data_IF_096889827908
#
_entry.id   IF_096889827908
#
_cell.length_a   1.000
_cell.length_b   1.000
_cell.length_c   1.000
_cell.angle_alpha   90.00
_cell.angle_beta   90.00
_cell.angle_gamma   90.00
#
_symmetry.space_group_name_H-M   'P 1'
#
loop_
_entity.id
_entity.type
_entity.pdbx_description
1 polymer ?
#
# COMPACT_ATOMS: atom_id res chain seq x y z
N UNK A 1 -2.46 -16.92 12.55
CA UNK A 1 -4.02 -17.13 12.10
C UNK A 1 -4.77 -17.25 13.38
N UNK A 2 -5.20 -17.83 14.32
CA UNK A 2 -6.06 -17.76 15.17
C UNK A 2 -6.56 -16.44 16.41
N UNK A 3 -5.30 -15.58 16.40
CA UNK A 3 -5.20 -14.01 16.83
C UNK A 3 -5.71 -13.05 16.32
N UNK A 4 -5.04 -13.31 14.87
CA UNK A 4 -5.77 -12.54 13.60
C UNK A 4 -7.13 -12.10 13.34
N UNK A 5 -7.73 -13.66 13.47
CA UNK A 5 -9.43 -14.00 13.50
C UNK A 5 -10.25 -13.17 14.38
N UNK A 6 -9.54 -13.21 15.87
CA UNK A 6 -10.09 -12.61 16.78
C UNK A 6 -10.40 -11.00 17.01
N UNK A 7 -9.32 -10.45 16.40
CA UNK A 7 -8.76 -8.86 16.06
C UNK A 7 -9.56 -8.15 15.03
N UNK A 8 -9.85 -9.19 14.36
CA UNK A 8 -10.90 -8.86 12.84
C UNK A 8 -12.41 -8.77 13.01
N UNK A 9 -12.78 -10.22 14.09
CA UNK A 9 -13.76 -9.75 14.30
C UNK A 9 -14.29 -8.70 14.95
N UNK A 10 -13.04 -8.49 15.93
CA UNK A 10 -13.65 -7.19 16.95
C UNK A 10 -13.89 -5.97 16.20
N UNK A 11 -12.56 -5.75 15.62
CA UNK A 11 -13.05 -4.57 14.53
C UNK A 11 -13.63 -4.02 14.15
N UNK A 12 -14.27 -5.13 13.06
CA UNK A 12 -15.35 -5.26 11.88
C UNK A 12 -16.81 -4.78 13.13
N UNK A 13 -17.43 -5.88 14.51
CA UNK A 13 -17.89 -5.30 14.81
C UNK A 13 -17.94 -3.98 15.47
N UNK A 14 -16.65 -3.53 16.28
CA UNK A 14 -16.66 -2.31 16.71
C UNK A 14 -16.90 -1.06 16.07
N UNK A 15 -16.68 -1.04 14.37
CA UNK A 15 -17.02 -0.35 13.35
C UNK A 15 -18.29 -0.21 12.85
N UNK A 16 -18.89 -1.56 12.87
CA UNK A 16 -20.22 -1.71 13.18
C UNK A 16 -21.38 -0.65 13.94
N UNK A 17 -21.16 -1.18 15.21
CA UNK A 17 -21.23 -0.65 16.63
C UNK A 17 -21.64 0.83 16.31
N UNK A 18 -20.26 1.79 16.00
CA UNK A 18 -19.94 3.12 15.62
C UNK A 18 -20.56 3.69 14.99
N UNK A 19 -20.84 2.80 13.84
CA UNK A 19 -21.56 3.37 12.17
C UNK A 19 -22.75 4.06 12.49
N UNK A 20 -24.02 2.77 13.74
CA UNK A 20 -25.25 2.81 14.03
C UNK A 20 -25.07 3.29 15.29
N UNK A 21 -23.85 4.00 15.95
CA UNK A 21 -24.14 5.31 17.35
C UNK A 21 -23.92 6.34 16.61
N UNK A 22 -23.63 6.39 15.10
CA UNK A 22 -23.47 8.09 14.33
C UNK A 22 -25.39 8.74 14.01
N UNK A 23 -24.87 10.06 14.94
CA UNK A 23 -26.51 10.38 14.80
C UNK A 23 -26.66 10.60 13.13
N UNK A 24 -27.67 11.24 12.55
CA UNK A 24 -28.68 10.96 11.19
C UNK A 24 -27.62 12.12 10.38
N UNK A 25 -27.66 13.08 10.81
CA UNK A 25 -26.83 14.17 10.30
C UNK A 25 -25.43 14.09 10.00
N UNK A 26 -25.07 12.80 10.13
CA UNK A 26 -23.78 12.61 9.34
C UNK A 26 -24.00 11.77 8.11
N UNK A 27 -25.37 10.86 7.89
CA UNK A 27 -25.72 10.20 7.03
C UNK A 27 -26.64 11.30 6.11
N UNK A 28 -26.92 11.89 6.52
CA UNK A 28 -27.52 12.91 6.11
C UNK A 28 -26.35 13.98 5.05
N UNK A 29 -25.37 14.14 5.60
CA UNK A 29 -24.19 15.35 5.01
C UNK A 29 -23.69 14.48 4.05
N UNK A 30 -23.81 13.16 3.81
CA UNK A 30 -22.63 12.48 3.10
C UNK A 30 -24.08 11.14 1.92
N UNK A 31 -23.25 10.46 1.18
CA UNK A 31 -23.29 9.64 0.36
C UNK A 31 -23.13 8.23 0.99
N UNK A 32 -24.08 7.17 0.80
CA UNK A 32 -24.10 6.23 1.39
C UNK A 32 -22.69 5.80 1.19
N UNK A 33 -22.94 5.84 -0.08
CA UNK A 33 -21.72 4.82 -1.14
C UNK A 33 -20.14 5.52 -0.64
N UNK A 34 -19.94 6.35 0.01
CA UNK A 34 -18.61 7.05 0.37
C UNK A 34 -18.52 6.68 1.89
N UNK A 35 -19.61 6.53 2.87
CA UNK A 35 -19.22 5.11 3.69
C UNK A 35 -19.21 4.19 3.37
N UNK A 36 -19.74 3.26 2.42
CA UNK A 36 -19.39 1.77 2.14
C UNK A 36 -17.95 1.64 1.49
N UNK A 37 -17.13 2.83 0.75
CA UNK A 37 -15.65 2.35 0.33
C UNK A 37 -15.36 2.56 1.71
N UNK A 38 -15.26 3.69 2.81
CA UNK A 38 -14.67 3.78 3.90
C UNK A 38 -14.40 2.49 4.73
N UNK A 39 -15.90 1.63 5.12
CA UNK A 39 -15.41 0.64 5.44
C UNK A 39 -14.87 -0.35 4.99
N UNK A 40 -14.94 -0.61 3.71
CA UNK A 40 -14.06 -1.56 2.59
C UNK A 40 -12.32 -0.98 3.11
N UNK A 41 -12.30 0.26 3.45
CA UNK A 41 -10.41 0.60 4.04
C UNK A 41 -9.93 -0.55 5.30
N UNK A 42 -10.74 -0.62 6.11
CA UNK A 42 -10.41 -1.31 7.37
C UNK A 42 -10.22 -2.84 6.77
N UNK A 43 -10.68 -2.96 5.95
CA UNK A 43 -9.93 -4.75 4.86
C UNK A 43 -8.64 -4.30 4.16
N UNK A 44 -8.19 -3.11 3.82
CA UNK A 44 -6.80 -2.98 3.51
C UNK A 44 -6.04 -2.73 4.67
N UNK A 45 -5.91 -2.08 6.09
CA UNK A 45 -5.20 -1.95 7.11
C UNK A 45 -5.61 -3.72 8.18
N UNK A 46 -6.69 -4.49 7.42
CA UNK A 46 -6.55 -5.88 8.26
C UNK A 46 -5.36 -6.76 7.17
N UNK A 47 -5.62 -6.28 5.84
CA UNK A 47 -4.43 -7.46 5.25
C UNK A 47 -3.19 -7.09 5.68
N UNK A 48 -2.96 -5.96 5.76
CA UNK A 48 -1.51 -4.93 6.01
C UNK A 48 -1.09 -5.61 6.97
N UNK A 49 -1.80 -5.86 7.75
CA UNK A 49 -1.31 -6.37 9.76
C UNK A 49 -1.48 -7.49 9.68
N UNK A 50 -2.03 -8.61 8.94
CA UNK A 50 -1.91 -9.86 9.18
C UNK A 50 -0.89 -10.27 7.65
N UNK A 51 -0.75 -9.50 6.92
CA UNK A 51 0.33 -10.51 6.00
C UNK A 51 1.82 -9.91 5.99
N UNK A 52 1.93 -7.91 6.41
CA UNK A 52 3.62 -7.91 5.81
C UNK A 52 3.81 -7.43 7.14
N UNK A 53 3.71 -7.31 8.58
CA UNK A 53 4.09 -7.19 9.44
C UNK A 53 5.46 -7.91 10.39
N UNK A 54 5.03 -9.15 9.77
CA UNK A 54 5.96 -10.38 10.65
C UNK A 54 6.95 -10.52 9.76
N UNK A 55 6.48 -10.41 8.20
CA UNK A 55 7.45 -10.37 7.47
C UNK A 55 8.67 -9.71 7.16
N UNK A 56 8.48 -8.83 7.52
CA UNK A 56 8.96 -7.38 7.40
C UNK A 56 10.06 -7.33 8.56
N UNK A 57 9.85 -7.37 9.86
CA UNK A 57 10.89 -8.08 11.13
C UNK A 57 11.56 -9.34 10.60
N UNK A 58 11.20 -10.35 10.44
CA UNK A 58 12.12 -11.35 9.71
C UNK A 58 13.45 -10.90 8.57
N UNK A 59 12.98 -10.47 7.83
CA UNK A 59 13.36 -9.75 6.57
C UNK A 59 14.55 -8.84 7.06
N UNK A 60 14.39 -7.81 7.81
CA UNK A 60 15.39 -7.10 8.63
C UNK A 60 16.19 -7.64 9.51
N UNK A 61 15.99 -8.95 10.56
CA UNK A 61 17.00 -9.65 10.75
C UNK A 61 17.87 -10.51 10.22
N UNK A 62 16.89 -10.96 8.73
CA UNK A 62 17.77 -11.87 7.94
C UNK A 62 18.78 -10.92 6.90
N UNK A 63 18.72 -9.65 6.59
CA UNK A 63 19.08 -8.70 6.15
C UNK A 63 20.66 -8.74 6.77
N UNK A 64 21.04 -8.41 7.92
CA UNK A 64 21.19 -7.96 9.22
C UNK A 64 22.54 -9.65 9.12
N UNK A 65 21.82 -10.23 9.22
CA UNK A 65 22.98 -11.86 8.69
C UNK A 65 23.68 -11.96 7.77
N UNK A 66 22.93 -11.83 6.82
CA UNK A 66 23.56 -12.06 5.23
C UNK A 66 24.69 -11.19 5.01
N UNK A 67 24.31 -9.86 5.30
CA UNK A 67 25.59 -8.32 5.25
C UNK A 67 26.23 -8.99 5.84
N UNK A 68 26.36 -9.15 7.25
CA UNK A 68 27.19 -9.88 8.10
C UNK A 68 28.10 -11.23 7.57
N UNK A 69 27.74 -12.06 7.15
CA UNK A 69 28.21 -13.18 6.52
C UNK A 69 28.96 -12.88 5.12
N UNK A 70 28.30 -12.24 4.36
CA UNK A 70 28.68 -11.55 3.25
C UNK A 70 30.54 -10.91 3.33
N UNK A 71 30.24 -9.77 4.65
CA UNK A 71 31.40 -9.31 4.68
C UNK A 71 32.53 -10.24 4.94
N UNK A 72 32.37 -11.49 5.76
CA UNK A 72 34.05 -12.22 6.37
C UNK A 72 33.71 -12.88 4.87
N UNK A 73 33.45 -12.72 3.53
CA UNK A 73 33.23 -13.48 2.30
C UNK A 73 34.51 -12.42 1.60
N UNK A 74 33.94 -11.01 1.13
CA UNK A 74 34.64 -10.30 0.21
C UNK A 74 33.85 -8.80 1.49
N UNK A 75 34.77 -8.02 1.86
CA UNK A 75 34.33 -6.66 2.17
C UNK A 75 33.84 -5.88 0.99
N UNK A 76 34.87 -6.09 0.13
CA UNK A 76 34.89 -5.20 -0.93
C UNK A 76 33.36 -5.40 -1.71
N UNK A 77 33.47 -6.98 -1.80
CA UNK A 77 31.94 -6.94 -3.04
C UNK A 77 30.94 -6.84 -2.12
N UNK A 78 30.78 -7.12 -0.61
CA UNK A 78 29.80 -6.47 0.21
C UNK A 78 29.55 -5.04 0.25
N UNK A 79 30.64 -4.09 0.31
CA UNK A 79 30.32 -2.24 -0.11
C UNK A 79 29.98 -2.57 -1.62
N UNK A 80 29.62 -3.18 -2.65
CA UNK A 80 29.23 -3.12 -3.74
C UNK A 80 27.67 -3.16 -3.40
N UNK A 81 27.10 -4.42 -2.82
CA UNK A 81 25.90 -4.49 -2.23
C UNK A 81 25.54 -3.36 -1.43
N UNK A 82 26.14 -3.40 -0.57
CA UNK A 82 25.74 -1.76 0.06
C UNK A 82 25.27 -0.53 -0.19
N UNK A 83 26.21 -0.30 -1.56
CA UNK A 83 26.39 1.25 -2.23
C UNK A 83 24.70 0.71 -3.00
N UNK A 84 24.09 -0.51 -3.15
CA UNK A 84 22.50 -0.23 -3.43
C UNK A 84 21.28 0.37 -2.86
N UNK A 85 22.03 0.30 -1.20
CA UNK A 85 20.90 0.30 -0.63
C UNK A 85 20.56 1.82 -0.21
N UNK A 86 21.31 2.69 -0.87
CA UNK A 86 21.12 4.45 -0.47
C UNK A 86 20.25 4.47 -1.98
N UNK A 87 20.49 3.80 -2.98
CA UNK A 87 19.81 3.96 -4.36
C UNK A 87 18.50 3.63 -4.34
N UNK A 88 17.99 2.34 -3.08
CA UNK A 88 16.91 2.27 -3.07
C UNK A 88 15.85 2.91 -2.05
N UNK A 89 16.73 3.47 -1.31
CA UNK A 89 16.02 4.80 -0.24
C UNK A 89 16.04 5.79 -1.27
N UNK A 90 16.57 6.42 -1.86
CA UNK A 90 16.63 7.62 -2.98
C UNK A 90 15.75 7.28 -3.91
N UNK A 91 15.10 5.88 -4.53
CA UNK A 91 14.22 5.87 -5.54
C UNK A 91 12.68 5.91 -4.07
N UNK A 92 13.03 5.44 -3.20
CA UNK A 92 11.41 5.09 -2.16
C UNK A 92 11.40 6.51 -1.69
N UNK A 93 11.94 7.08 -1.84
CA UNK A 93 11.92 8.66 -1.01
C UNK A 93 11.29 9.81 -2.33
N UNK A 94 11.80 9.20 -3.45
CA UNK A 94 11.39 10.06 -4.74
C UNK A 94 10.18 9.84 -5.51
N UNK A 95 9.77 8.46 -4.79
CA UNK A 95 8.22 8.34 -5.47
C UNK A 95 7.07 8.10 -4.46
N UNK A 96 7.62 7.70 -3.43
CA UNK A 96 6.55 7.91 -2.44
C UNK A 96 5.63 9.25 -2.72
N UNK A 97 5.75 10.57 -2.67
CA UNK A 97 5.01 11.64 -2.70
C UNK A 97 4.16 11.41 -3.82
N UNK A 98 4.39 10.99 -4.59
CA UNK A 98 3.81 10.85 -6.25
C UNK A 98 3.13 9.69 -6.16
N UNK A 99 2.97 8.86 -5.40
CA UNK A 99 2.04 7.65 -4.97
C UNK A 99 1.01 8.10 -4.53
N UNK A 100 1.28 8.64 -3.43
CA UNK A 100 0.07 9.20 -2.67
C UNK A 100 -0.90 10.17 -2.99
N UNK A 101 -0.24 10.98 -4.23
CA UNK A 101 -1.41 12.03 -4.78
C UNK A 101 -2.04 10.99 -5.50
N UNK A 102 -1.16 9.67 -6.20
CA UNK A 102 -1.98 9.43 -7.56
C UNK A 102 -3.32 7.83 -6.66
N UNK A 103 -2.54 7.42 -5.41
CA UNK A 103 -3.65 6.49 -4.71
C UNK A 103 -4.89 7.80 -3.80
N UNK A 104 -4.73 8.32 -4.22
CA UNK A 104 -5.79 9.40 -3.08
C UNK A 104 -6.70 9.89 -3.96
N UNK A 105 -6.10 10.25 -5.44
CA UNK A 105 -7.30 10.46 -6.82
C UNK A 105 -8.04 9.12 -6.76
N UNK A 106 -7.27 8.29 -6.90
CA UNK A 106 -7.81 7.03 -7.54
C UNK A 106 -9.09 6.70 -6.60
N UNK A 107 -9.05 7.01 -5.04
CA UNK A 107 -10.30 6.54 -4.29
C UNK A 107 -10.74 7.55 -3.89
N UNK A 108 -10.49 8.81 -4.67
CA UNK A 108 -12.03 9.54 -4.65
C UNK A 108 -12.34 9.74 -5.83
N UNK A 109 -12.29 9.10 -6.34
CA UNK A 109 -12.84 8.74 -8.18
C UNK A 109 -13.92 7.59 -7.82
N UNK A 110 -13.14 6.29 -6.99
CA UNK A 110 -13.36 5.06 -6.82
C UNK A 110 -14.89 5.50 -6.20
N UNK A 111 -14.44 6.00 -4.43
CA UNK A 111 -15.82 6.35 -3.94
C UNK A 111 -16.72 6.76 -4.67
N UNK A 112 -16.50 8.39 -5.61
CA UNK A 112 -17.30 8.66 -6.48
C UNK A 112 -18.95 8.13 -7.17
N UNK A 113 -17.53 6.71 -7.65
CA UNK A 113 -18.21 5.67 -8.84
C UNK A 113 -18.98 5.09 -7.92
N UNK A 114 -18.71 4.76 -6.41
CA UNK A 114 -19.03 3.28 -5.66
C UNK A 114 -20.67 4.52 -5.32
N UNK A 115 -20.53 5.35 -5.22
CA UNK A 115 -21.74 6.07 -4.31
C UNK A 115 -22.43 6.14 -5.69
N UNK A 116 -22.07 6.07 -6.77
CA UNK A 116 -23.07 6.74 -8.01
C UNK A 116 -24.03 5.13 -8.12
N UNK A 117 -23.24 4.26 -8.26
CA UNK A 117 -23.51 2.75 -8.48
C UNK A 117 -24.61 2.16 -7.58
N UNK A 118 -24.89 2.65 -6.04
CA UNK A 118 -25.33 2.72 -5.05
C UNK A 118 -26.52 3.04 -4.78
N UNK A 119 -26.85 4.29 -5.22
CA UNK A 119 -27.54 5.48 -5.53
C UNK A 119 -28.63 5.06 -6.52
N UNK A 120 -28.01 4.55 -7.72
CA UNK A 120 -28.48 3.91 -8.97
C UNK A 120 -29.60 2.88 -8.81
N UNK A 121 -28.39 1.94 -8.06
CA UNK A 121 -29.36 0.57 -7.41
C UNK A 121 -30.30 0.81 -6.84
N UNK A 122 -29.65 1.97 -5.85
CA UNK A 122 -31.19 1.47 -4.47
C UNK A 122 -32.41 2.50 -5.03
N UNK A 123 -32.48 3.27 -5.96
CA UNK A 123 -33.53 3.78 -6.65
C UNK A 123 -34.10 3.13 -7.78
N UNK A 124 -33.45 2.23 -8.11
CA UNK A 124 -33.92 1.14 -9.71
C UNK A 124 -35.45 1.67 -9.75
N UNK A 125 -36.23 1.27 -8.80
CA UNK A 125 -37.85 1.47 -9.10
C UNK A 125 -38.08 2.90 -9.97
N UNK A 126 -37.70 3.89 -9.35
CA UNK A 126 -37.57 4.76 -9.83
C UNK A 126 -36.68 5.35 -11.16
N UNK A 127 -35.64 5.04 -11.20
CA UNK A 127 -35.34 4.70 -12.73
C UNK A 127 -35.93 3.88 -13.31
N UNK A 128 -36.52 3.02 -13.55
CA UNK A 128 -37.72 2.47 -14.38
C UNK A 128 -38.97 3.18 -14.55
N UNK A 129 -39.72 3.71 -13.35
CA UNK A 129 -41.13 4.27 -13.51
C UNK A 129 -40.59 5.92 -14.36
N UNK A 130 -39.31 6.25 -14.24
CA UNK A 130 -39.45 7.69 -14.78
C UNK A 130 -38.44 7.49 -16.52
N UNK A 131 -38.00 6.47 -16.54
CA UNK A 131 -37.12 5.65 -18.05
C UNK A 131 -36.35 6.77 -18.31
N UNK A 132 -35.80 7.04 -17.12
CA UNK A 132 -34.17 8.30 -16.74
C UNK A 132 -32.69 7.09 -17.23
N UNK A 133 -33.17 5.84 -17.51
CA UNK A 133 -31.38 4.92 -18.26
C UNK A 133 -30.60 5.68 -18.62
N UNK A 134 -31.18 6.33 -19.81
CA UNK A 134 -29.71 6.46 -21.07
C UNK A 134 -29.12 7.80 -20.39
N UNK A 135 -29.57 8.97 -20.01
CA UNK A 135 -28.79 9.79 -18.98
C UNK A 135 -28.01 9.24 -17.75
N UNK A 136 -28.46 8.20 -17.18
CA UNK A 136 -27.69 7.70 -15.66
C UNK A 136 -26.34 6.73 -16.25
N UNK A 137 -26.65 5.84 -17.51
CA UNK A 137 -25.57 5.10 -18.28
C UNK A 137 -24.97 6.11 -18.56
N UNK A 138 -24.70 7.10 -19.02
CA UNK A 138 -23.53 8.25 -20.11
C UNK A 138 -23.24 8.79 -18.48
N UNK A 139 -23.96 9.07 -17.30
CA UNK A 139 -23.35 9.73 -16.38
C UNK A 139 -22.09 8.52 -15.49
N UNK A 140 -22.42 7.59 -15.63
CA UNK A 140 -21.80 6.35 -14.94
C UNK A 140 -20.52 6.49 -16.11
N UNK A 141 -20.80 5.80 -17.32
CA UNK A 141 -19.61 5.42 -18.13
C UNK A 141 -18.40 6.71 -18.09
N UNK A 142 -18.81 7.83 -18.07
CA UNK A 142 -17.92 9.45 -17.51
C UNK A 142 -17.27 9.24 -16.10
N UNK A 143 -17.93 8.51 -14.94
CA UNK A 143 -17.72 8.32 -13.69
C UNK A 143 -16.45 7.29 -13.90
N UNK A 144 -16.70 6.19 -14.14
CA UNK A 144 -16.22 4.87 -14.80
C UNK A 144 -14.42 5.74 -15.70
N UNK A 145 -14.90 5.90 -16.33
CA UNK A 145 -13.83 6.31 -17.39
C UNK A 145 -13.32 7.17 -16.47
N UNK A 146 -13.42 8.12 -15.60
CA UNK A 146 -12.45 9.25 -14.46
C UNK A 146 -12.22 7.88 -13.09
N UNK A 147 -12.31 6.89 -13.10
CA UNK A 147 -11.89 6.30 -11.81
C UNK A 147 -10.92 5.07 -12.70
N UNK A 148 -11.37 5.05 -13.84
CA UNK A 148 -10.25 4.00 -14.50
C UNK A 148 -8.86 4.77 -15.17
N UNK A 149 -8.97 5.87 -15.38
CA UNK A 149 -7.52 6.32 -15.67
C UNK A 149 -6.40 6.76 -14.57
N UNK A 150 -7.75 7.70 -13.63
CA UNK A 150 -7.15 7.71 -11.99
C UNK A 150 -6.09 6.15 -11.50
N UNK A 151 -6.83 4.72 -11.88
CA UNK A 151 -6.57 3.90 -11.70
C UNK A 151 -5.22 3.33 -12.17
N UNK A 152 -5.28 3.26 -13.63
CA UNK A 152 -4.34 3.22 -14.32
C UNK A 152 -2.94 4.32 -13.97
N UNK A 153 -2.61 5.05 -14.19
CA UNK A 153 -1.95 6.48 -13.62
C UNK A 153 -1.53 5.57 -12.40
N UNK A 154 -2.26 5.56 -11.50
CA UNK A 154 -1.53 4.97 -10.13
C UNK A 154 -1.10 3.39 -10.13
N UNK A 155 -1.59 2.80 -11.08
CA UNK A 155 -0.88 1.18 -11.53
C UNK A 155 0.25 1.59 -12.19
N UNK A 156 0.65 2.30 -13.00
CA UNK A 156 1.50 2.64 -13.69
C UNK A 156 2.95 3.22 -13.08
N UNK A 157 2.43 3.77 -12.27
CA UNK A 157 3.36 4.55 -11.45
C UNK A 157 4.40 3.83 -10.09
N UNK A 158 2.98 2.53 -9.98
CA UNK A 158 3.24 1.60 -8.89
C UNK A 158 4.70 0.90 -9.79
N UNK A 159 4.53 0.50 -11.20
CA UNK A 159 4.75 -0.65 -11.75
C UNK A 159 6.11 0.15 -12.30
N UNK A 160 6.24 1.03 -13.10
CA UNK A 160 7.71 1.95 -12.91
C UNK A 160 8.73 2.19 -11.93
N UNK A 161 8.07 2.34 -10.53
CA UNK A 161 9.00 2.45 -9.20
C UNK A 161 9.63 0.97 -9.17
N UNK A 162 8.91 0.09 -9.09
CA UNK A 162 8.84 -1.75 -9.29
C UNK A 162 10.12 -1.70 -10.23
N UNK A 163 9.71 -1.82 -11.56
CA UNK A 163 11.13 -1.92 -12.55
C UNK A 163 12.20 -1.23 -12.16
N UNK A 164 12.56 -0.02 -11.79
CA UNK A 164 13.68 0.44 -11.16
C UNK A 164 14.02 0.01 -10.50
N UNK A 165 13.35 -0.62 -9.20
CA UNK A 165 14.07 -1.27 -8.34
C UNK A 165 14.84 -2.38 -8.78
N UNK A 166 13.96 -3.46 -9.82
CA UNK A 166 14.40 -4.51 -10.40
C UNK A 166 15.94 -4.44 -11.04
N UNK A 167 15.83 -3.03 -11.76
CA UNK A 167 17.23 -2.18 -12.65
C UNK A 167 18.07 -2.46 -11.62
N UNK A 168 18.07 -1.42 -10.46
CA UNK A 168 18.71 -1.22 -9.41
C UNK A 168 19.56 -2.66 -8.97
N UNK A 169 18.33 -3.62 -8.75
CA UNK A 169 18.99 -5.37 -8.38
C UNK A 169 19.95 -5.59 -9.47
N UNK A 170 19.68 -5.70 -10.87
CA UNK A 170 20.05 -6.55 -12.07
C UNK A 170 21.47 -5.55 -12.18
N UNK A 171 21.34 -4.04 -12.01
CA UNK A 171 22.97 -3.68 -12.14
C UNK A 171 23.55 -3.67 -10.70
N UNK A 172 23.15 -3.83 -9.41
CA UNK A 172 23.77 -4.68 -8.71
C UNK A 172 24.58 -6.56 -9.09
N UNK A 173 23.51 -6.51 -9.58
CA UNK A 173 24.10 -8.15 -9.67
C UNK A 173 25.21 -8.64 -10.78
N UNK A 174 25.29 -7.38 -12.06
CA UNK A 174 26.35 -7.37 -12.88
C UNK A 174 27.37 -6.72 -12.36
N UNK A 175 27.71 -5.76 -11.08
CA UNK A 175 28.47 -5.35 -10.22
C UNK A 175 29.15 -6.33 -9.54
N UNK A 176 28.52 -6.99 -9.14
CA UNK A 176 28.65 -8.49 -7.88
C UNK A 176 29.58 -9.39 -8.69
N UNK A 177 29.65 -9.52 -10.16
CA UNK A 177 29.83 -10.47 -10.87
C UNK A 177 31.47 -10.17 -11.76
N UNK A 178 31.20 -8.84 -11.64
CA UNK A 178 32.07 -8.08 -12.40
C UNK A 178 33.55 -7.87 -11.44
N UNK A 179 33.16 -7.38 -10.50
CA UNK A 179 34.25 -7.30 -9.09
C UNK A 179 34.61 -8.43 -9.09
N UNK A 180 33.70 -9.37 -8.53
CA UNK A 180 33.97 -10.81 -7.87
C UNK A 180 34.72 -11.37 -9.18
N UNK A 181 35.00 -11.54 -10.58
CA UNK A 181 35.65 -11.95 -11.04
C UNK A 181 36.88 -11.40 -11.29
N UNK A 182 37.81 -10.28 -11.43
CA UNK A 182 38.16 -9.59 -10.96
C UNK A 182 38.89 -10.51 -9.33
N UNK A 183 38.19 -10.48 -8.56
CA UNK A 183 39.17 -11.22 -7.31
C UNK A 183 39.47 -12.29 -7.05
N UNK A 184 38.60 -13.23 -7.98
CA UNK A 184 38.85 -14.71 -8.82
C UNK A 184 40.19 -14.70 -9.53
N UNK A 185 40.56 -14.00 -10.38
CA UNK A 185 41.51 -13.92 -11.63
C UNK A 185 42.92 -13.53 -10.54
N UNK A 186 42.55 -13.12 -9.14
CA UNK A 186 43.51 -12.78 -8.41
C UNK A 186 43.95 -13.34 -7.86
N UNK A 187 43.68 -14.00 -7.83
CA UNK A 187 43.37 -15.42 -6.95
C UNK A 187 42.97 -15.24 -4.95
N UNK A 188 42.34 -13.86 -4.58
CA UNK A 188 41.71 -13.81 -3.57
C UNK A 188 39.90 -14.02 -3.00
N UNK A 189 39.73 -14.74 -4.22
CA UNK A 189 38.33 -15.38 -3.96
C UNK A 189 37.91 -16.87 -4.87
N UNK A 190 37.57 -17.66 -4.45
CA UNK A 190 37.47 -18.94 -5.27
C UNK A 190 36.25 -18.68 -6.41
N UNK A 191 36.08 -19.17 -7.28
CA UNK A 191 34.83 -19.33 -8.04
C UNK A 191 33.31 -19.78 -7.59
N UNK A 192 34.00 -20.60 -6.22
CA UNK A 192 32.49 -21.21 -5.59
C UNK A 192 32.17 -20.46 -4.08
N UNK A 193 33.22 -19.84 -3.81
CA UNK A 193 32.71 -18.55 -3.07
C UNK A 193 32.09 -17.39 -4.12
N UNK A 194 32.67 -16.53 -5.12
CA UNK A 194 31.56 -15.99 -6.01
C UNK A 194 30.26 -16.28 -6.27
N UNK A 195 29.99 -17.55 -6.68
CA UNK A 195 28.81 -18.17 -6.75
C UNK A 195 28.17 -18.41 -5.25
N UNK A 196 28.60 -18.54 -4.31
CA UNK A 196 27.97 -18.29 -2.64
C UNK A 196 27.40 -17.02 -2.58
N UNK A 197 28.37 -15.68 -2.90
CA UNK A 197 27.86 -14.46 -2.61
C UNK A 197 27.16 -13.64 -3.58
N UNK A 198 27.23 -14.09 -4.72
CA UNK A 198 26.24 -14.19 -5.72
C UNK A 198 24.22 -14.07 -5.01
N UNK A 199 24.30 -15.86 -4.77
CA UNK A 199 23.58 -16.28 -3.64
C UNK A 199 22.82 -15.79 -2.67
N UNK A 200 23.60 -15.44 -2.28
CA UNK A 200 23.55 -14.33 -0.66
C UNK A 200 22.88 -12.98 -0.85
N UNK A 201 23.88 -12.28 -2.17
CA UNK A 201 23.46 -11.27 -2.48
C UNK A 201 22.10 -11.02 -3.05
N UNK A 202 21.41 -12.02 -3.33
CA UNK A 202 20.07 -11.93 -3.90
C UNK A 202 18.95 -12.62 -2.52
N UNK A 203 19.79 -13.24 -1.70
CA UNK A 203 19.08 -12.82 -0.63
C UNK A 203 18.91 -11.81 0.48
N UNK A 204 19.49 -10.85 -0.13
CA UNK A 204 19.75 -9.23 0.31
C UNK A 204 19.02 -8.22 -0.22
N UNK A 205 18.79 -8.19 -1.66
CA UNK A 205 18.07 -7.47 -2.51
C UNK A 205 17.08 -8.21 -2.57
N UNK A 206 16.29 -9.55 -2.44
CA UNK A 206 15.23 -9.50 -2.52
C UNK A 206 14.16 -9.10 -1.22
N UNK A 207 14.21 -8.98 -0.09
CA UNK A 207 14.08 -8.72 0.58
C UNK A 207 13.55 -7.50 0.38
N UNK A 208 14.50 -6.61 0.34
CA UNK A 208 14.81 -5.33 0.07
C UNK A 208 13.46 -4.71 -0.95
N UNK A 209 13.71 -5.12 -2.33
CA UNK A 209 12.56 -5.02 -3.12
C UNK A 209 10.72 -5.55 -2.53
N UNK A 210 10.89 -6.47 -1.53
CA UNK A 210 9.49 -6.21 -0.98
C UNK A 210 9.51 -5.19 0.23
N UNK A 211 10.77 -4.97 0.59
CA UNK A 211 10.45 -3.78 1.57
C UNK A 211 9.67 -2.39 0.78
N UNK A 212 10.28 -2.05 -0.43
CA UNK A 212 10.12 -0.89 -1.11
C UNK A 212 8.49 -0.89 -1.64
N UNK A 213 8.17 -2.21 -2.10
CA UNK A 213 6.61 -2.23 -2.39
C UNK A 213 5.75 -2.83 -1.04
N UNK A 214 6.28 -2.90 0.35
CA UNK A 214 5.55 -2.81 1.26
C UNK A 214 5.43 -1.19 1.82
N UNK A 215 6.15 -0.60 1.50
CA UNK A 215 6.53 1.05 1.65
C UNK A 215 5.31 1.94 1.27
N UNK A 216 4.85 1.02 -0.19
CA UNK A 216 3.46 1.69 -1.20
C UNK A 216 2.77 1.50 0.25
N UNK A 217 2.74 -0.42 0.41
CA UNK A 217 1.18 -0.65 1.18
C UNK A 217 1.24 0.09 2.44
N UNK A 218 2.52 0.58 2.84
CA UNK A 218 2.15 1.57 4.27
C UNK A 218 1.47 2.52 4.28
N UNK A 219 2.46 3.44 2.54
CA UNK A 219 1.35 4.44 2.48
C UNK A 219 -0.16 4.39 2.69
N UNK A 220 -0.86 3.46 1.31
CA UNK A 220 -2.11 3.03 1.47
C UNK A 220 -2.49 3.04 2.64
N UNK A 221 -2.34 2.32 3.40
CA UNK A 221 -3.09 1.74 5.07
C UNK A 221 -3.07 3.20 5.63
N UNK A 222 -1.50 4.21 5.32
CA UNK A 222 -1.54 5.26 6.43
C UNK A 222 -3.02 6.45 5.50
N UNK A 223 -3.00 6.59 4.47
CA UNK A 223 -4.63 6.97 4.03
C UNK A 223 -5.85 6.48 4.53
N UNK A 224 -6.21 5.23 4.26
CA UNK A 224 -6.74 4.15 5.24
C UNK A 224 -6.76 4.30 6.17
N UNK A 225 -6.21 4.54 7.41
CA UNK A 225 -6.30 5.00 8.97
C UNK A 225 -6.65 6.64 8.88
N UNK A 226 -6.59 7.36 8.36
CA UNK A 226 -6.38 8.83 8.19
C UNK A 226 -8.13 9.45 7.66
N UNK A 227 -8.58 8.21 6.83
CA UNK A 227 -9.71 8.15 6.48
C UNK A 227 -10.90 7.63 7.50
N UNK A 228 -11.17 6.89 8.02
CA UNK A 228 -11.22 6.25 9.26
C UNK A 228 -11.45 6.42 10.32
N UNK A 229 -10.06 7.33 10.57
CA UNK A 229 -9.78 8.16 11.82
C UNK A 229 -10.88 9.71 11.72
N UNK A 230 -11.14 10.02 10.54
CA UNK A 230 -12.53 10.89 10.33
C UNK A 230 -13.80 10.37 10.98
N UNK A 231 -14.07 9.30 10.60
CA UNK A 231 -15.57 8.45 10.77
C UNK A 231 -15.39 8.65 12.24
N UNK A 232 -14.18 8.15 13.06
CA UNK A 232 -14.32 8.12 14.65
C UNK A 232 -14.04 9.04 14.93
N UNK A 233 -13.51 9.75 14.74
CA UNK A 233 -13.22 11.02 15.49
C UNK A 233 -14.53 12.46 15.51
N UNK A 234 -15.37 12.31 14.26
CA UNK A 234 -16.38 13.19 14.49
C UNK A 234 -17.37 12.61 15.33
N UNK A 235 -17.10 11.60 16.07
CA UNK A 235 -18.61 11.28 17.03
C UNK A 235 -18.15 12.08 18.25
N UNK A 236 -16.79 12.17 18.98
CA UNK A 236 -16.27 12.48 19.89
C UNK A 236 -17.05 14.64 20.06
N UNK A 237 -16.76 15.17 18.97
CA UNK A 237 -16.52 16.53 18.54
C UNK A 237 -18.43 17.33 19.00
N UNK A 238 -19.16 16.05 18.76
CA UNK A 238 -20.80 16.40 18.37
C UNK A 238 -21.10 15.98 19.85
N UNK A 239 -20.72 15.24 20.37
CA UNK A 239 -21.19 14.86 21.91
C UNK A 239 -20.92 16.00 22.67
N UNK A 240 -19.45 16.56 22.56
CA UNK A 240 -19.13 17.41 23.62
C UNK A 240 -20.25 18.97 22.97
N UNK A 241 -20.60 19.51 21.71
CA UNK A 241 -21.21 20.43 21.76
C UNK A 241 -22.28 20.38 21.91
N UNK A 242 -23.55 19.21 21.58
CA UNK A 242 -24.36 18.88 22.34
C UNK A 242 -24.48 18.79 23.95
N UNK A 243 -23.56 18.85 24.78
CA UNK A 243 -23.67 19.03 26.32
C UNK A 243 -23.23 20.49 26.55
N UNK A 244 -22.66 21.04 25.49
CA UNK A 244 -22.31 22.57 25.92
C UNK A 244 -23.50 23.53 25.89
N UNK A 245 -24.54 23.18 25.03
CA UNK A 245 -26.01 23.60 24.84
C UNK A 245 -26.62 23.20 25.71
N UNK A 246 -26.62 22.37 26.43
CA UNK A 246 -27.56 22.06 27.62
C UNK A 246 -27.55 22.30 29.06
N UNK A 247 -26.41 23.25 29.42
CA UNK A 247 -25.94 24.10 30.26
C UNK A 247 -26.52 25.54 29.66
#
# INVERSE_FOLDING_TARGET
AHTTNRIDVSLGAQLFRHLLALPLAYFEARRVGDTVARVRELEHIRQFLTSSSVTVVLDVVFIAVFLAVMWLYSSMLTLVVMASLPLYAILSIAITPTIRTRLNEKFNRGAENQSFLVEAVGGIQTVKALAVEPPLQRRWDEQLAGYVQASFRATSLITIAGQLATFIQKTTTIAVMWVGAYQVIDGALSIGELIAFNMLSGQVTGPLLRMVNLWQEFQQVGISIQRLGDVLNRSEEHTSELQSRRI
#
